data_IF_036865522981
#
_entry.id   IF_036865522981
#
_cell.length_a   1.000
_cell.length_b   1.000
_cell.length_c   1.000
_cell.angle_alpha   90.00
_cell.angle_beta   90.00
_cell.angle_gamma   90.00
#
_symmetry.space_group_name_H-M   'P 1'
#
loop_
_entity.id
_entity.type
_entity.pdbx_description
1 polymer ?
#
# COMPACT_ATOMS: atom_id res chain seq x y z
N UNK A 1 19.24 5.37 -14.87
CA UNK A 1 18.22 5.86 -16.05
C UNK A 1 17.97 6.82 -15.91
N UNK A 2 17.98 8.20 -15.64
CA UNK A 2 18.35 9.40 -15.40
C UNK A 2 17.31 10.01 -16.58
N UNK A 3 16.27 10.70 -16.24
CA UNK A 3 15.05 11.49 -17.03
C UNK A 3 16.01 13.07 -17.47
N UNK A 4 16.79 12.74 -17.91
CA UNK A 4 17.79 13.94 -18.46
C UNK A 4 16.62 14.69 -19.29
N UNK A 5 15.94 15.71 -18.77
CA UNK A 5 15.33 16.59 -20.02
C UNK A 5 16.25 16.94 -21.24
N UNK A 6 16.56 16.52 -22.21
CA UNK A 6 16.98 16.70 -23.77
C UNK A 6 15.92 17.81 -24.96
N UNK A 7 16.57 17.78 -25.32
CA UNK A 7 16.04 19.07 -26.65
C UNK A 7 16.39 18.39 -27.36
N UNK A 8 15.85 17.21 -27.64
CA UNK A 8 16.01 16.21 -28.87
C UNK A 8 14.52 15.73 -29.33
N UNK A 9 14.08 15.98 -30.86
CA UNK A 9 13.15 15.94 -31.19
C UNK A 9 12.63 14.37 -30.60
N UNK A 10 12.88 13.44 -30.30
CA UNK A 10 12.92 12.06 -30.02
C UNK A 10 12.23 12.52 -28.66
N UNK A 11 12.20 13.18 -27.47
CA UNK A 11 12.05 13.61 -26.43
C UNK A 11 10.90 14.18 -25.99
N UNK A 12 10.40 14.60 -27.03
CA UNK A 12 9.02 15.66 -27.11
C UNK A 12 7.81 14.72 -27.50
N UNK A 13 8.14 13.91 -28.51
CA UNK A 13 7.53 12.66 -29.03
C UNK A 13 6.89 12.44 -28.06
N UNK A 14 7.87 11.41 -26.95
CA UNK A 14 7.77 10.61 -25.68
C UNK A 14 7.31 11.56 -24.83
N UNK A 15 7.05 13.18 -24.76
CA UNK A 15 6.12 13.31 -23.82
C UNK A 15 4.72 13.71 -24.36
N UNK A 16 4.82 14.01 -25.61
CA UNK A 16 3.41 13.95 -26.41
C UNK A 16 2.33 12.44 -26.15
N UNK A 17 3.62 11.54 -26.22
CA UNK A 17 2.70 10.14 -26.05
C UNK A 17 2.43 9.94 -24.70
N UNK A 18 2.97 10.48 -23.78
CA UNK A 18 2.51 10.49 -22.15
C UNK A 18 1.57 11.17 -22.07
N UNK A 19 1.34 12.48 -22.75
CA UNK A 19 0.59 12.96 -22.59
C UNK A 19 -0.86 12.98 -23.14
N UNK A 20 -0.60 11.90 -24.59
CA UNK A 20 -1.83 11.47 -25.24
C UNK A 20 -2.35 10.10 -24.26
N UNK A 21 -1.47 9.71 -23.82
CA UNK A 21 -1.62 7.98 -22.53
C UNK A 21 -2.63 8.69 -21.54
N UNK A 22 -2.48 10.20 -20.63
CA UNK A 22 -2.98 10.43 -19.81
C UNK A 22 -4.33 11.16 -20.22
N UNK A 23 -4.48 12.00 -21.15
CA UNK A 23 -5.79 12.58 -22.28
C UNK A 23 -6.36 11.19 -22.22
N UNK A 24 -6.07 10.17 -22.50
CA UNK A 24 -6.99 8.89 -22.89
C UNK A 24 -7.39 8.39 -21.75
N UNK A 25 -6.51 8.09 -20.83
CA UNK A 25 -7.25 8.08 -19.46
C UNK A 25 -7.99 8.27 -18.62
N UNK A 26 -7.51 9.70 -18.87
CA UNK A 26 -8.71 10.66 -17.87
C UNK A 26 -9.87 11.00 -18.81
N UNK A 27 -10.11 10.71 -20.05
CA UNK A 27 -11.55 10.17 -20.77
C UNK A 27 -11.65 9.03 -21.08
N UNK A 28 -11.09 8.21 -20.97
CA UNK A 28 -11.87 6.72 -20.43
C UNK A 28 -12.60 6.83 -18.93
N UNK A 29 -11.69 7.18 -18.55
CA UNK A 29 -12.40 7.29 -16.79
C UNK A 29 -14.04 8.11 -16.97
N UNK A 30 -13.97 9.18 -17.48
CA UNK A 30 -15.14 9.84 -17.31
C UNK A 30 -16.19 8.94 -18.34
N UNK A 31 -15.83 9.06 -19.65
CA UNK A 31 -16.49 7.79 -19.97
C UNK A 31 -16.97 7.05 -19.65
N UNK A 32 -16.36 5.96 -18.78
CA UNK A 32 -17.05 4.55 -18.23
C UNK A 32 -17.81 4.71 -16.90
N UNK A 33 -18.51 5.98 -17.03
CA UNK A 33 -19.11 6.66 -15.85
C UNK A 33 -19.14 5.66 -14.15
N UNK A 34 -18.02 5.20 -14.28
CA UNK A 34 -17.43 4.23 -13.16
C UNK A 34 -17.12 5.41 -11.54
N UNK A 35 -16.78 6.72 -12.09
CA UNK A 35 -16.77 7.93 -11.21
C UNK A 35 -18.25 8.18 -10.50
N UNK A 36 -19.17 7.80 -11.44
CA UNK A 36 -20.97 8.23 -10.88
C UNK A 36 -21.19 7.03 -9.56
N UNK A 37 -20.34 5.49 -10.10
CA UNK A 37 -20.48 5.13 -9.16
C UNK A 37 -19.49 4.78 -7.68
N UNK A 38 -18.28 5.97 -7.84
CA UNK A 38 -17.75 6.00 -6.85
C UNK A 38 -18.81 7.19 -5.93
N UNK A 39 -18.78 7.84 -6.76
CA UNK A 39 -19.70 9.48 -6.16
C UNK A 39 -20.90 9.66 -5.62
N UNK A 40 -21.74 8.73 -6.53
CA UNK A 40 -23.52 8.34 -5.79
C UNK A 40 -23.66 6.71 -5.75
N UNK A 41 -22.91 5.65 -5.64
CA UNK A 41 -23.07 4.39 -5.76
C UNK A 41 -22.73 4.00 -4.50
N UNK A 42 -21.95 5.14 -3.56
CA UNK A 42 -21.83 4.69 -2.11
C UNK A 42 -22.79 5.11 -0.94
N UNK A 43 -23.56 4.02 -0.67
CA UNK A 43 -24.77 4.24 0.19
C UNK A 43 -24.37 5.69 1.20
N UNK A 44 -25.49 6.34 0.66
CA UNK A 44 -25.43 8.33 1.39
C UNK A 44 -26.11 7.63 2.70
N UNK A 45 -24.66 8.32 3.58
CA UNK A 45 -25.18 8.50 5.01
C UNK A 45 -26.43 9.63 5.17
N UNK A 46 -26.34 9.87 6.12
CA UNK A 46 -27.43 10.43 6.80
C UNK A 46 -27.22 12.58 6.04
N UNK A 47 -28.39 12.46 4.88
CA UNK A 47 -28.60 13.89 4.11
C UNK A 47 -28.41 14.93 4.70
N UNK A 48 -28.30 14.94 6.06
CA UNK A 48 -28.89 16.26 6.76
C UNK A 48 -27.61 16.30 7.58
N UNK A 49 -26.04 15.90 7.20
CA UNK A 49 -25.06 16.55 8.02
C UNK A 49 -24.35 17.51 7.71
N UNK A 50 -23.70 18.85 8.28
CA UNK A 50 -23.39 19.93 7.95
C UNK A 50 -22.37 19.97 7.24
N UNK A 51 -21.85 20.23 5.95
CA UNK A 51 -20.77 20.37 5.67
C UNK A 51 -19.41 20.26 6.38
N UNK A 52 -19.32 21.12 6.99
CA UNK A 52 -18.03 21.62 8.09
C UNK A 52 -18.25 20.97 9.39
N UNK A 53 -18.78 19.77 9.36
CA UNK A 53 -19.07 19.11 10.48
C UNK A 53 -18.19 17.75 9.93
N UNK A 54 -19.06 17.49 8.92
CA UNK A 54 -18.16 16.27 7.64
C UNK A 54 -16.98 16.44 7.67
N UNK A 55 -16.40 17.29 6.59
CA UNK A 55 -15.22 17.90 6.79
C UNK A 55 -14.33 17.55 7.88
N UNK A 56 -14.39 18.00 9.10
CA UNK A 56 -13.52 18.08 10.39
C UNK A 56 -13.58 17.11 10.65
N UNK A 57 -14.55 16.23 11.28
CA UNK A 57 -14.71 14.78 11.28
C UNK A 57 -13.74 14.14 10.56
N UNK A 58 -14.23 14.06 9.52
CA UNK A 58 -13.53 13.35 8.29
C UNK A 58 -11.64 13.26 8.43
N UNK A 59 -11.46 15.09 8.12
CA UNK A 59 -9.85 15.23 8.59
C UNK A 59 -9.19 14.70 9.93
N UNK A 60 -10.20 15.03 11.17
CA UNK A 60 -9.62 14.06 12.08
C UNK A 60 -9.05 12.71 12.14
N UNK A 61 -10.45 11.69 12.05
CA UNK A 61 -10.15 10.62 12.12
C UNK A 61 -9.69 9.87 10.39
N UNK A 62 -9.14 10.57 9.26
CA UNK A 62 -8.37 10.48 8.49
C UNK A 62 -7.39 9.69 8.46
N UNK A 63 -6.46 9.46 9.75
CA UNK A 63 -5.50 8.50 10.21
C UNK A 63 -5.57 7.69 10.38
N UNK A 64 -6.86 7.33 10.86
CA UNK A 64 -7.30 6.15 10.82
C UNK A 64 -7.32 5.51 9.21
N UNK A 65 -8.20 5.89 8.71
CA UNK A 65 -8.00 5.15 7.50
C UNK A 65 -6.76 5.03 6.48
N UNK A 66 -6.11 5.50 6.54
CA UNK A 66 -4.23 5.46 6.14
C UNK A 66 -3.78 4.74 6.82
N UNK A 67 -3.58 4.63 8.18
CA UNK A 67 -3.04 3.25 9.07
C UNK A 67 -3.86 1.92 8.58
N UNK A 68 -5.20 1.71 8.61
CA UNK A 68 -5.99 0.70 8.19
C UNK A 68 -5.00 -0.21 6.84
N UNK A 69 -4.31 0.43 6.00
CA UNK A 69 -3.70 0.09 4.85
C UNK A 69 -2.69 -1.00 5.71
N UNK A 70 -1.94 -0.57 6.15
CA UNK A 70 -1.37 -2.11 7.29
C UNK A 70 -2.18 -3.13 8.27
N UNK A 71 -3.27 -3.04 8.18
CA UNK A 71 -3.97 -3.65 8.40
C UNK A 71 -4.60 -3.58 10.12
N UNK A 72 -4.64 -2.44 10.37
CA UNK A 72 -5.97 -2.06 11.52
C UNK A 72 -7.27 -2.06 11.29
N UNK A 73 -7.40 -2.06 10.10
CA UNK A 73 -8.83 -2.76 9.58
C UNK A 73 -8.70 -4.32 8.74
N UNK A 74 -9.95 -4.71 8.54
CA UNK A 74 -9.71 -6.19 7.87
C UNK A 74 -9.47 -5.96 6.85
N UNK A 75 -8.90 -7.86 6.42
CA UNK A 75 -8.73 -7.68 4.86
C UNK A 75 -10.39 -7.92 4.43
N UNK A 76 -10.35 -8.11 2.58
CA UNK A 76 -11.49 -8.65 1.78
C UNK A 76 -12.51 -7.51 2.42
N UNK A 77 -13.95 -7.92 2.80
CA UNK A 77 -14.98 -7.78 3.36
C UNK A 77 -14.83 -6.82 4.65
N UNK A 78 -14.24 -6.17 4.97
CA UNK A 78 -13.23 -5.94 6.78
C UNK A 78 -13.67 -6.83 7.06
N UNK A 79 -13.64 -8.25 7.06
CA UNK A 79 -14.04 -9.13 7.94
C UNK A 79 -12.86 -10.68 8.51
N UNK A 80 -12.15 -10.24 7.78
CA UNK A 80 -10.54 -10.86 8.21
C UNK A 80 -9.55 -9.52 8.95
N UNK A 81 -9.88 -9.63 10.06
CA UNK A 81 -8.80 -8.53 11.61
C UNK A 81 -7.54 -9.08 11.51
N UNK A 82 -6.67 -8.48 11.26
CA UNK A 82 -5.45 -9.02 10.82
C UNK A 82 -4.75 -8.85 12.98
N UNK A 83 -3.97 -9.81 13.51
CA UNK A 83 -3.49 -9.40 14.60
C UNK A 83 -2.29 -8.37 14.59
N UNK A 84 -1.69 -7.53 15.72
CA UNK A 84 -1.09 -6.67 16.04
C UNK A 84 -0.09 -7.28 15.55
N UNK A 85 0.91 -8.24 15.49
CA UNK A 85 2.35 -8.51 14.89
C UNK A 85 2.20 -8.27 13.51
N UNK A 86 1.18 -8.05 12.78
CA UNK A 86 1.06 -7.46 11.23
C UNK A 86 1.09 -6.01 11.63
N UNK A 87 0.14 -5.30 11.88
CA UNK A 87 0.14 -4.32 11.50
C UNK A 87 1.43 -3.59 12.10
N UNK A 88 1.61 -3.80 13.35
CA UNK A 88 2.58 -2.85 14.67
C UNK A 88 3.78 -3.08 13.26
N UNK A 89 4.08 -4.44 12.55
CA UNK A 89 5.60 -4.29 12.21
C UNK A 89 5.40 -3.77 10.65
N UNK A 90 4.08 -3.94 9.97
CA UNK A 90 4.14 -3.18 8.58
C UNK A 90 3.85 -1.96 8.47
N UNK A 91 3.08 -1.03 9.89
CA UNK A 91 3.59 0.40 10.05
C UNK A 91 4.42 0.88 10.23
N UNK A 92 5.87 -0.04 11.29
CA UNK A 92 6.85 0.31 12.01
C UNK A 92 7.96 0.82 10.69
N UNK A 93 7.73 -0.42 9.87
CA UNK A 93 8.96 -0.69 8.66
C UNK A 93 8.64 0.94 7.69
N UNK A 94 7.45 0.49 7.36
CA UNK A 94 7.01 1.88 5.99
C UNK A 94 7.13 2.94 6.90
N UNK A 95 6.69 3.28 7.96
CA UNK A 95 6.98 4.67 8.76
C UNK A 95 8.89 4.62 8.68
N UNK A 96 9.93 4.00 8.79
CA UNK A 96 11.13 3.62 8.96
C UNK A 96 11.98 4.36 7.86
N UNK A 97 10.92 3.40 6.88
CA UNK A 97 11.56 3.80 5.43
C UNK A 97 10.95 5.28 4.62
N UNK A 98 9.73 5.44 4.81
CA UNK A 98 9.43 6.82 4.50
C UNK A 98 10.22 8.06 5.09
N UNK A 99 10.97 7.95 6.33
CA UNK A 99 11.52 8.56 7.32
C UNK A 99 12.90 9.12 6.91
N UNK A 100 13.07 7.66 6.78
CA UNK A 100 14.70 7.30 6.01
C UNK A 100 14.70 7.74 4.56
N UNK A 101 13.41 7.65 3.82
CA UNK A 101 13.47 8.58 2.20
C UNK A 101 13.74 9.68 1.95
N UNK A 102 12.82 10.14 3.04
CA UNK A 102 12.59 12.26 3.47
C UNK A 102 13.88 12.52 3.55
N UNK A 103 15.34 12.06 4.05
CA UNK A 103 16.54 12.26 4.32
C UNK A 103 17.07 13.36 3.16
N UNK A 104 16.55 12.60 1.81
CA UNK A 104 17.14 13.51 0.46
C UNK A 104 15.69 14.20 -0.07
N UNK A 105 15.82 15.51 -0.64
CA UNK A 105 14.79 15.51 -1.44
C UNK A 105 15.18 17.13 -2.43
N UNK A 106 15.52 16.82 -3.58
CA UNK A 106 15.28 17.61 -4.60
C UNK A 106 13.89 18.24 -4.78
N UNK A 107 14.08 19.55 -5.59
CA UNK A 107 12.88 20.18 -5.89
C UNK A 107 11.78 19.91 -6.52
N UNK A 108 11.77 18.17 -7.37
CA UNK A 108 11.10 17.54 -7.79
C UNK A 108 10.53 16.80 -7.49
N UNK A 109 11.36 16.10 -6.44
CA UNK A 109 10.61 14.99 -5.68
C UNK A 109 9.92 15.90 -4.30
N UNK A 110 10.50 17.04 -4.08
CA UNK A 110 9.42 17.43 -3.23
C UNK A 110 8.28 18.01 -3.71
N UNK A 111 7.86 18.68 -5.15
CA UNK A 111 6.95 18.63 -5.53
C UNK A 111 6.42 17.62 -5.62
N UNK A 112 6.56 16.58 -6.26
CA UNK A 112 5.56 15.63 -6.52
C UNK A 112 5.27 14.40 -5.05
N UNK A 113 5.98 14.58 -4.23
CA UNK A 113 6.02 13.99 -2.62
C UNK A 113 4.34 14.70 -2.24
N UNK A 114 4.91 16.40 -2.33
CA UNK A 114 3.62 16.98 -1.70
C UNK A 114 2.30 17.13 -2.37
N UNK A 115 2.63 16.91 -3.99
CA UNK A 115 1.44 16.77 -4.27
C UNK A 115 1.05 15.04 -4.18
N UNK A 116 1.54 14.52 -4.09
CA UNK A 116 0.91 12.96 -3.81
C UNK A 116 0.26 12.97 -2.58
N UNK A 117 1.62 13.42 -1.53
CA UNK A 117 0.55 13.88 0.05
C UNK A 117 -0.70 14.40 0.27
N UNK A 118 -1.12 15.45 -0.61
CA UNK A 118 -1.83 16.05 -0.28
C UNK A 118 -2.97 15.58 -1.68
N UNK A 119 -3.12 15.04 -2.34
CA UNK A 119 -3.81 13.29 -2.86
C UNK A 119 -4.46 12.70 -1.64
N UNK A 120 -3.48 11.97 -0.94
CA UNK A 120 -3.43 11.02 -0.33
C UNK A 120 -4.75 11.70 0.93
N UNK A 121 -4.62 13.07 0.77
CA UNK A 121 -5.66 13.73 2.21
C UNK A 121 -7.11 13.81 1.20
N UNK A 122 -6.70 14.87 0.23
CA UNK A 122 -7.65 15.38 -0.10
C UNK A 122 -8.45 14.04 -1.56
N UNK A 123 -8.04 13.40 -1.66
CA UNK A 123 -9.14 11.98 -2.28
C UNK A 123 -10.04 11.33 -1.40
N UNK A 124 -9.77 10.53 -0.54
CA UNK A 124 -10.19 10.07 0.63
C UNK A 124 -11.64 11.15 1.13
N UNK A 125 -11.20 12.04 1.13
CA UNK A 125 -12.11 13.42 1.96
C UNK A 125 -12.80 13.63 1.14
N UNK A 126 -12.98 14.15 -0.39
CA UNK A 126 -13.25 14.40 -1.37
C UNK A 126 -14.54 13.08 -1.13
N UNK A 127 -14.61 11.83 -1.25
CA UNK A 127 -15.22 10.28 -1.49
C UNK A 127 -16.11 10.88 -0.27
N UNK A 128 -15.34 11.10 0.86
CA UNK A 128 -16.23 11.01 1.94
C UNK A 128 -17.48 12.18 2.08
N UNK A 129 -16.79 13.20 1.76
CA UNK A 129 -17.69 14.46 1.64
C UNK A 129 -18.85 14.36 0.55
N UNK A 130 -18.68 13.46 -0.63
CA UNK A 130 -19.47 13.50 -1.92
C UNK A 130 -20.39 12.13 -1.31
N UNK A 131 -20.24 11.20 -0.52
CA UNK A 131 -20.87 10.28 -0.01
C UNK A 131 -21.74 10.63 1.36
N UNK A 132 -21.95 12.02 2.11
CA UNK A 132 -22.14 11.93 3.12
C UNK A 132 -21.77 11.10 4.48
N UNK A 133 -20.59 10.42 4.55
CA UNK A 133 -20.16 9.47 4.75
C UNK A 133 -19.12 9.76 5.94
N UNK A 134 -18.63 9.17 7.18
CA UNK A 134 -17.66 9.31 7.87
C UNK A 134 -16.62 8.02 7.85
N UNK A 135 -15.44 8.72 8.12
CA UNK A 135 -14.34 7.70 8.45
C UNK A 135 -14.92 6.07 9.22
N UNK A 136 -14.66 4.86 8.45
CA UNK A 136 -15.27 3.92 9.70
C UNK A 136 -16.68 3.35 8.64
N UNK A 137 -16.83 4.04 7.70
CA UNK A 137 -18.46 3.67 6.88
C UNK A 137 -17.69 3.06 5.44
N UNK A 138 -17.83 3.46 4.47
CA UNK A 138 -17.99 3.15 3.04
C UNK A 138 -16.94 3.48 2.58
N UNK A 139 -15.64 4.49 2.58
CA UNK A 139 -14.54 4.13 2.00
C UNK A 139 -13.79 3.54 2.91
N UNK A 140 -13.02 2.53 2.33
CA UNK A 140 -11.82 1.56 2.98
C UNK A 140 -10.76 1.85 2.13
N UNK A 141 -9.66 1.56 3.45
CA UNK A 141 -8.21 1.86 3.17
C UNK A 141 -7.43 1.34 1.88
N UNK A 142 -8.18 0.41 1.04
CA UNK A 142 -8.15 -0.01 -0.05
C UNK A 142 -7.98 0.85 -1.42
N UNK A 143 -9.04 1.91 -1.28
CA UNK A 143 -9.05 2.99 -2.44
C UNK A 143 -7.82 4.04 -2.67
N UNK A 144 -7.00 4.18 -0.80
CA UNK A 144 -5.94 4.92 -1.07
C UNK A 144 -4.63 4.40 -1.44
N UNK A 145 -4.86 3.19 -1.44
CA UNK A 145 -3.36 2.06 -1.75
C UNK A 145 -2.36 2.31 -2.64
N UNK A 146 -3.00 2.49 -4.10
CA UNK A 146 -2.17 2.95 -5.07
C UNK A 146 -1.71 4.37 -4.65
N UNK A 147 -2.41 5.08 -4.20
CA UNK A 147 -1.43 6.62 -3.89
C UNK A 147 -0.23 6.61 -3.08
N UNK A 148 -0.64 5.73 -1.95
CA UNK A 148 0.38 4.90 -0.74
C UNK A 148 1.47 4.60 -1.45
N UNK A 149 1.74 3.91 -2.23
CA UNK A 149 2.52 2.73 -2.98
C UNK A 149 3.41 4.17 -4.03
N UNK A 150 2.35 5.20 -4.75
CA UNK A 150 2.77 5.82 -5.36
C UNK A 150 3.88 7.19 -4.48
N UNK A 151 3.28 7.77 -3.43
CA UNK A 151 4.19 8.39 -2.89
C UNK A 151 5.36 7.53 -1.79
N UNK A 152 5.34 6.54 -1.25
CA UNK A 152 6.51 5.95 -1.10
C UNK A 152 7.10 5.47 -2.28
N UNK A 153 6.83 5.53 -3.08
CA UNK A 153 7.94 5.37 -4.20
C UNK A 153 9.02 6.83 -4.54
N UNK A 154 8.05 7.80 -4.44
CA UNK A 154 8.88 9.26 -5.04
C UNK A 154 9.79 9.58 -3.99
N UNK A 155 9.10 8.99 -2.55
CA UNK A 155 10.22 9.50 -1.45
C UNK A 155 11.12 8.49 -1.62
N UNK A 156 11.37 7.26 -1.78
CA UNK A 156 12.71 6.16 -2.06
C UNK A 156 13.13 6.34 -3.08
N UNK A 157 12.37 7.64 -4.34
CA UNK A 157 13.39 7.72 -5.36
C UNK A 157 14.90 8.67 -5.01
N UNK A 158 15.96 7.71 -5.47
CA UNK A 158 17.27 8.77 -5.03
C UNK A 158 18.08 8.90 -3.77
N UNK A 159 16.91 7.98 -3.24
CA UNK A 159 17.34 8.23 -1.68
C UNK A 159 18.76 7.15 -1.60
N UNK A 160 18.47 5.94 -1.75
CA UNK A 160 19.74 4.96 -1.89
C UNK A 160 21.40 5.45 -2.46
N UNK A 161 20.95 6.73 -3.17
CA UNK A 161 22.44 7.11 -3.76
C UNK A 161 22.65 8.70 -2.98
N UNK A 162 21.65 8.79 -2.16
CA UNK A 162 22.22 10.09 -1.34
C UNK A 162 22.14 10.38 0.07
N UNK A 163 21.57 9.19 0.35
CA UNK A 163 21.36 8.56 2.05
C UNK A 163 22.57 7.97 2.68
N UNK A 164 22.31 8.27 3.78
CA UNK A 164 23.36 7.12 4.66
C UNK A 164 22.69 5.25 4.49
N UNK A 165 23.34 4.42 4.30
CA UNK A 165 22.71 2.81 3.59
C UNK A 165 22.04 2.83 4.77
N UNK A 166 21.55 1.82 5.34
CA UNK A 166 20.92 1.12 6.32
C UNK A 166 21.95 0.36 7.04
N UNK A 167 22.26 0.35 8.24
CA UNK A 167 23.15 -1.13 8.73
C UNK A 167 22.94 -2.37 8.01
N UNK A 168 24.05 -3.21 8.01
CA UNK A 168 23.61 -4.84 7.90
C UNK A 168 22.38 -5.31 8.79
N UNK A 169 23.10 -5.22 10.08
CA UNK A 169 21.04 -5.84 10.96
C UNK A 169 20.05 -5.00 11.02
N UNK A 170 19.89 -3.76 10.83
CA UNK A 170 18.78 -2.85 10.51
C UNK A 170 17.62 -3.76 8.87
N UNK A 171 18.97 -3.85 7.79
CA UNK A 171 17.92 -4.53 6.72
C UNK A 171 17.74 -6.03 7.38
N UNK A 172 18.68 -7.13 7.87
CA UNK A 172 18.14 -7.97 8.50
C UNK A 172 16.74 -8.51 9.21
N UNK A 173 16.73 -7.14 10.81
CA UNK A 173 15.88 -6.93 11.29
C UNK A 173 14.44 -6.87 10.46
N UNK A 174 14.28 -5.52 9.26
CA UNK A 174 13.15 -5.33 8.78
C UNK A 174 12.86 -6.17 8.12
N UNK A 175 13.97 -7.14 7.21
CA UNK A 175 13.70 -8.06 6.34
C UNK A 175 13.04 -9.12 7.31
N UNK A 176 13.36 -9.73 8.22
CA UNK A 176 12.63 -11.05 9.06
C UNK A 176 11.57 -10.33 9.60
N UNK A 177 10.92 -8.85 9.96
CA UNK A 177 9.39 -8.39 10.85
C UNK A 177 8.50 -8.13 9.24
N UNK A 178 8.75 -8.58 8.08
CA UNK A 178 7.89 -8.26 6.87
C UNK A 178 7.79 -9.21 6.65
N UNK A 179 8.47 -10.35 6.48
CA UNK A 179 8.21 -11.66 6.29
C UNK A 179 7.34 -12.72 7.24
N UNK A 180 7.62 -12.41 9.16
CA UNK A 180 6.66 -12.70 9.76
C UNK A 180 5.46 -12.32 9.52
N UNK A 181 5.41 -10.69 9.21
CA UNK A 181 3.98 -10.29 9.24
C UNK A 181 3.42 -10.67 7.89
N UNK A 182 4.07 -11.08 6.87
CA UNK A 182 3.26 -11.90 5.62
C UNK A 182 2.73 -12.97 6.16
N UNK A 183 3.48 -13.96 6.86
CA UNK A 183 3.31 -14.98 7.38
C UNK A 183 2.49 -15.29 8.18
N UNK A 184 2.12 -14.73 8.93
CA UNK A 184 1.41 -14.53 10.23
C UNK A 184 -0.73 -14.50 9.00
N UNK A 185 -0.16 -12.62 8.05
CA UNK A 185 -1.41 -12.62 7.72
C UNK A 185 -2.17 -13.71 6.47
N UNK A 186 -0.86 -14.54 5.87
CA UNK A 186 -1.42 -15.29 4.98
C UNK A 186 -1.88 -16.32 5.73
N UNK A 187 -1.50 -16.78 7.06
CA UNK A 187 -1.93 -17.53 7.73
C UNK A 187 -3.94 -17.55 8.51
N UNK A 188 -3.76 -16.15 9.10
CA UNK A 188 -5.01 -15.89 8.79
C UNK A 188 -6.18 -15.31 8.29
N UNK A 189 -5.45 -15.15 6.92
CA UNK A 189 -6.50 -14.93 5.42
C UNK A 189 -6.76 -16.48 5.09
N UNK A 190 -6.04 -17.44 4.93
CA UNK A 190 -6.61 -18.80 4.69
C UNK A 190 -7.30 -19.07 5.25
N UNK A 191 -7.29 -19.11 7.07
CA UNK A 191 -7.89 -19.81 7.83
C UNK A 191 -9.39 -19.45 7.91
N UNK A 192 -9.66 -18.01 7.41
CA UNK A 192 -10.63 -17.43 7.53
C UNK A 192 -11.99 -18.00 6.33
N UNK A 193 -11.12 -18.42 5.18
CA UNK A 193 -11.89 -19.31 4.44
C UNK A 193 -12.15 -20.58 4.16
N UNK A 194 -10.85 -21.51 5.23
CA UNK A 194 -10.82 -22.65 5.65
C UNK A 194 -11.59 -23.36 6.52
N UNK A 195 -11.72 -22.57 7.79
CA UNK A 195 -12.40 -22.82 8.57
C UNK A 195 -13.10 -21.78 9.47
N UNK A 196 -13.02 -20.71 9.14
CA UNK A 196 -13.71 -19.54 9.81
C UNK A 196 -13.20 -18.63 10.86
N UNK A 197 -13.74 -18.09 11.76
CA UNK A 197 -12.89 -17.78 13.06
C UNK A 197 -13.07 -18.60 14.56
N UNK A 198 -13.67 -19.56 14.40
CA UNK A 198 -14.01 -20.36 15.54
C UNK A 198 -13.17 -21.54 15.68
N UNK A 199 -12.44 -21.75 14.91
CA UNK A 199 -11.29 -23.57 14.90
C UNK A 199 -10.08 -22.64 15.03
N UNK A 200 -9.56 -22.74 16.09
CA UNK A 200 -7.91 -21.96 16.89
C UNK A 200 -7.09 -23.23 16.37
N UNK A 201 -6.28 -22.93 16.09
CA UNK A 201 -4.72 -23.43 16.11
C UNK A 201 -4.03 -23.51 14.93
N UNK A 202 -2.75 -24.20 15.02
CA UNK A 202 -1.94 -23.52 13.78
C UNK A 202 -1.88 -24.76 12.81
N UNK A 203 -2.57 -25.38 12.62
CA UNK A 203 -2.62 -26.31 11.47
C UNK A 203 -4.69 -26.06 10.84
N UNK A 204 -3.75 -25.57 9.44
CA UNK A 204 -5.05 -24.56 8.66
C UNK A 204 -5.69 -26.00 7.90
N UNK A 205 -5.08 -27.79 7.83
CA UNK A 205 -5.46 -28.50 6.69
C UNK A 205 -6.29 -29.37 8.22
N UNK A 206 -6.42 -29.07 9.12
CA UNK A 206 -7.67 -29.68 10.32
C UNK A 206 -9.04 -29.18 9.96
N UNK A 207 -9.61 -30.02 10.33
CA UNK A 207 -11.45 -29.33 10.44
C UNK A 207 -11.73 -28.36 8.56
N UNK A 208 -11.02 -28.48 8.23
CA UNK A 208 -11.34 -27.70 6.48
C UNK A 208 -12.31 -28.00 5.87
N UNK A 209 -13.46 -26.77 6.06
CA UNK A 209 -14.56 -26.70 5.51
C UNK A 209 -14.97 -26.94 4.04
N UNK A 210 -13.89 -25.83 3.96
CA UNK A 210 -13.80 -25.30 2.31
C UNK A 210 -11.82 -25.02 2.09
N UNK A 211 -11.83 -26.46 0.67
CA UNK A 211 -10.89 -26.25 -0.16
C UNK A 211 -11.10 -26.97 -0.98
N UNK A 212 -10.39 -27.22 -2.23
CA UNK A 212 -10.27 -28.11 -2.68
C UNK A 212 -9.92 -29.28 -2.80
N UNK A 213 -10.26 -30.24 -3.70
CA UNK A 213 -9.92 -32.31 -3.06
C UNK A 213 -8.66 -32.29 -3.93
N UNK A 214 -8.30 -31.28 -4.85
CA UNK A 214 -6.87 -31.65 -5.85
C UNK A 214 -5.77 -30.84 -5.64
N UNK A 215 -5.14 -30.38 -5.36
CA UNK A 215 -3.43 -29.73 -5.25
C UNK A 215 -2.58 -29.66 -3.90
N UNK A 216 -2.72 -28.59 -3.50
CA UNK A 216 -1.54 -28.61 -2.70
C UNK A 216 -2.67 -28.32 -1.05
N UNK A 217 -2.51 -28.76 -0.14
CA UNK A 217 -2.71 -28.75 1.27
C UNK A 217 -3.10 -27.19 1.91
N UNK A 218 -3.84 -26.58 2.59
CA UNK A 218 -4.22 -25.15 3.20
C UNK A 218 -2.55 -25.20 3.34
N UNK A 219 -2.16 -25.87 4.43
CA UNK A 219 -0.68 -26.03 5.42
C UNK A 219 0.16 -26.01 4.74
N UNK A 220 0.09 -26.81 3.25
CA UNK A 220 1.10 -26.52 2.26
C UNK A 220 1.17 -24.92 1.80
N UNK A 221 -0.08 -24.98 1.26
CA UNK A 221 0.44 -23.33 0.78
C UNK A 221 0.93 -22.45 1.88
N UNK A 222 0.25 -21.90 3.22
CA UNK A 222 1.03 -21.22 4.24
C UNK A 222 2.46 -21.31 4.19
N UNK A 223 2.94 -22.60 3.96
CA UNK A 223 4.38 -23.22 4.18
C UNK A 223 5.50 -22.61 2.57
N UNK A 224 4.80 -23.11 1.33
CA UNK A 224 5.36 -22.32 0.78
C UNK A 224 5.10 -21.03 0.08
N UNK A 225 4.28 -20.33 0.75
CA UNK A 225 4.09 -19.05 0.49
C UNK A 225 4.90 -18.15 1.73
N UNK A 226 4.80 -18.67 2.41
CA UNK A 226 5.86 -17.95 3.62
C UNK A 226 7.44 -18.21 3.26
N UNK A 227 7.94 -19.80 2.83
CA UNK A 227 9.40 -19.41 1.97
C UNK A 227 9.61 -18.63 1.06
N UNK A 228 8.74 -18.84 0.22
CA UNK A 228 8.90 -18.18 -1.28
C UNK A 228 9.26 -16.81 -0.86
N UNK A 229 8.16 -15.61 0.24
CA UNK A 229 7.98 -14.11 0.74
C UNK A 229 9.59 -14.10 1.48
N UNK A 230 10.07 -15.24 2.37
CA UNK A 230 11.51 -15.17 2.74
C UNK A 230 12.61 -15.15 1.62
N UNK A 231 12.32 -16.35 0.63
CA UNK A 231 13.35 -16.09 -0.13
C UNK A 231 13.51 -14.61 -0.54
N UNK A 232 12.40 -14.36 -1.28
CA UNK A 232 12.27 -12.93 -2.35
C UNK A 232 12.72 -11.38 -1.01
N UNK A 233 12.44 -11.45 0.35
CA UNK A 233 12.96 -11.15 0.92
C UNK A 233 14.66 -10.77 0.94
N UNK A 234 15.04 -11.99 1.40
CA UNK A 234 16.30 -12.36 1.30
C UNK A 234 16.95 -11.95 0.40
N UNK A 235 16.81 -12.32 -0.75
CA UNK A 235 17.01 -12.10 -2.16
C UNK A 235 17.38 -9.94 -2.27
N UNK A 236 16.26 -9.62 -2.00
CA UNK A 236 16.22 -8.26 -2.13
C UNK A 236 16.92 -7.85 -1.36
N UNK A 237 17.28 -7.57 0.07
CA UNK A 237 18.19 -7.48 1.19
C UNK A 237 19.70 -7.49 0.59
N UNK A 238 19.43 -8.82 0.28
CA UNK A 238 21.15 -9.29 -0.26
C UNK A 238 21.47 -8.18 -1.76
N UNK A 239 20.65 -8.14 -2.51
CA UNK A 239 21.06 -6.82 -3.35
C UNK A 239 20.44 -5.49 -3.01
N UNK A 240 20.44 -4.94 -2.09
CA UNK A 240 20.72 -3.73 -1.63
C UNK A 240 22.10 -3.39 -1.04
N UNK A 241 22.04 -4.35 -0.10
CA UNK A 241 23.70 -4.28 0.19
C UNK A 241 24.94 -4.58 -1.08
N UNK A 242 24.81 -5.35 -1.49
CA UNK A 242 25.57 -5.57 -2.69
C UNK A 242 25.20 -4.17 -3.78
N UNK A 243 24.95 -3.50 -3.81
CA UNK A 243 24.39 -2.30 -4.50
C UNK A 243 25.17 -1.03 -3.88
N UNK A 244 24.94 -0.83 -2.75
CA UNK A 244 25.87 -0.25 -1.48
C UNK A 244 27.01 -0.38 -1.95
N UNK A 245 28.07 -1.86 -2.08
CA UNK A 245 29.35 -2.16 -1.52
C UNK A 245 29.94 -1.82 -3.05
N UNK A 246 28.80 -1.83 -4.41
CA UNK A 246 29.81 -1.42 -5.38
C UNK A 246 29.86 -0.21 -5.48
N UNK A 247 28.80 0.54 -5.07
CA UNK A 247 28.64 2.27 -5.09
C UNK A 247 30.21 2.90 -4.35
N UNK A 248 30.54 2.46 -3.27
CA UNK A 248 31.55 2.94 -2.11
C UNK A 248 32.79 2.18 -2.79
N UNK A 249 32.94 1.46 -3.65
CA UNK A 249 34.39 1.02 -4.36
C UNK A 249 34.49 1.74 -5.52
N UNK A 250 33.96 2.70 -6.18
CA UNK A 250 34.17 3.49 -6.87
C UNK A 250 34.36 5.09 -6.15
#
# INVERSE_FOLDING_TARGET
MTLTFSKTGSWWKSVWIFVAIIGISLLSIWFSHQSNAAINGVASGDENVDLSVLITANLIQLPSLLVGIFGTWGLGWLDTEMPGSVWVSTLFIFSALVFWGMGYFDKKKALAATFLFSALIAYPLALLVSSSSFVGSNVQPRYVLPLIIMFAGVVFFGATENISAFSHTQGIIGGALIWIAFTVSLQVNIRRYVTGVDVKGWNLSKDAEWWWTFGPTPMAIWILGSLSFALLVSVLVASYFREIKTAKAY
#
